data_IF_928077775994
#
_entry.id   IF_928077775994
#
_cell.length_a   1.000
_cell.length_b   1.000
_cell.length_c   1.000
_cell.angle_alpha   90.00
_cell.angle_beta   90.00
_cell.angle_gamma   90.00
#
_symmetry.space_group_name_H-M   'P 1'
#
loop_
_entity.id
_entity.type
_entity.pdbx_description
1 polymer ?
#
# COMPACT_ATOMS: atom_id res chain seq x y z
N UNK A 1 11.63 -13.81 0.62
CA UNK A 1 11.78 -15.20 1.16
C UNK A 1 12.75 -16.00 2.27
N UNK A 2 11.84 -16.40 2.79
CA UNK A 2 12.22 -16.64 4.30
C UNK A 2 13.06 -17.64 3.84
N UNK A 3 14.30 -17.57 5.09
CA UNK A 3 15.68 -18.70 4.30
C UNK A 3 15.90 -20.32 4.79
N UNK A 4 14.94 -21.02 4.03
CA UNK A 4 15.22 -22.46 4.44
C UNK A 4 14.15 -23.02 5.46
N UNK A 5 13.56 -22.17 5.83
CA UNK A 5 12.16 -22.61 6.93
C UNK A 5 11.22 -23.16 6.35
N UNK A 6 10.74 -24.32 6.79
CA UNK A 6 9.68 -25.30 6.33
C UNK A 6 8.41 -24.83 6.55
N UNK A 7 8.38 -23.81 7.40
CA UNK A 7 7.16 -23.37 7.59
C UNK A 7 6.75 -21.93 7.66
N UNK A 8 6.17 -20.91 6.63
CA UNK A 8 6.08 -19.82 6.19
C UNK A 8 5.57 -18.72 7.10
N UNK A 9 4.87 -19.26 8.01
CA UNK A 9 3.88 -18.21 8.92
C UNK A 9 4.72 -18.27 10.17
N UNK A 10 5.96 -19.03 10.15
CA UNK A 10 6.47 -18.61 11.29
C UNK A 10 8.34 -18.02 11.52
N UNK A 11 8.03 -16.78 12.17
CA UNK A 11 9.04 -16.22 12.40
C UNK A 11 10.14 -16.83 13.66
N UNK A 12 11.38 -16.89 13.03
CA UNK A 12 12.39 -16.89 13.87
C UNK A 12 13.37 -15.74 14.85
N UNK A 13 13.82 -15.33 15.43
CA UNK A 13 14.75 -14.37 16.04
C UNK A 13 16.04 -15.65 16.10
N UNK A 14 17.23 -14.64 15.30
CA UNK A 14 18.46 -15.61 15.35
C UNK A 14 19.36 -14.54 16.48
N UNK A 15 19.98 -15.05 17.31
CA UNK A 15 20.97 -14.64 17.87
C UNK A 15 22.15 -15.00 17.94
N UNK A 16 23.39 -14.54 18.93
CA UNK A 16 24.60 -15.32 18.56
C UNK A 16 24.42 -16.38 19.53
N UNK A 17 23.31 -16.73 20.47
CA UNK A 17 23.17 -18.01 21.36
C UNK A 17 22.13 -18.86 21.16
N UNK A 18 21.26 -18.40 20.35
CA UNK A 18 20.29 -19.41 20.19
C UNK A 18 19.21 -18.53 18.59
N UNK A 19 18.02 -19.95 18.22
CA UNK A 19 17.32 -19.38 17.43
C UNK A 19 16.31 -19.48 17.57
N UNK A 20 15.57 -18.61 18.12
CA UNK A 20 14.38 -18.93 18.92
C UNK A 20 12.89 -18.42 18.18
N UNK A 21 11.29 -19.25 18.22
CA UNK A 21 10.43 -18.73 17.63
C UNK A 21 9.51 -17.35 18.11
N UNK A 22 9.47 -16.70 17.06
CA UNK A 22 8.60 -14.86 17.64
C UNK A 22 7.45 -15.35 17.54
N UNK A 23 6.55 -15.48 18.50
CA UNK A 23 4.93 -15.85 17.92
C UNK A 23 4.35 -14.36 17.88
N UNK A 24 4.83 -13.28 18.45
CA UNK A 24 4.34 -12.11 18.08
C UNK A 24 4.75 -11.91 16.22
N UNK A 25 5.38 -12.51 15.53
CA UNK A 25 5.40 -12.25 14.32
C UNK A 25 5.15 -13.23 13.40
N UNK A 26 4.22 -13.73 13.87
CA UNK A 26 3.57 -14.91 13.38
C UNK A 26 2.57 -14.30 11.74
N UNK A 27 2.22 -14.47 10.93
CA UNK A 27 2.01 -14.25 9.61
C UNK A 27 1.34 -15.27 8.57
N UNK A 28 -0.06 -15.01 8.38
CA UNK A 28 -0.68 -15.46 6.82
C UNK A 28 -0.45 -15.07 5.99
N UNK A 29 -0.14 -14.11 6.18
CA UNK A 29 0.23 -12.98 4.72
C UNK A 29 1.27 -13.12 3.81
N UNK A 30 1.14 -13.54 2.40
CA UNK A 30 2.63 -14.10 1.68
C UNK A 30 3.47 -13.20 1.49
N UNK A 31 2.87 -12.10 1.38
CA UNK A 31 4.12 -10.68 0.64
C UNK A 31 4.67 -10.72 1.53
N UNK A 32 5.87 -9.88 0.76
CA UNK A 32 7.28 -9.30 1.86
C UNK A 32 6.69 -8.00 2.13
N UNK A 33 6.18 -7.51 1.33
CA UNK A 33 6.28 -6.13 1.68
C UNK A 33 5.00 -5.92 3.26
N UNK A 34 3.82 -6.58 3.32
CA UNK A 34 3.05 -6.91 4.54
C UNK A 34 3.75 -7.20 5.70
N UNK A 35 4.50 -8.20 5.61
CA UNK A 35 5.55 -8.93 6.69
C UNK A 35 6.73 -7.96 7.03
N UNK A 36 7.19 -7.14 5.86
CA UNK A 36 8.36 -6.24 6.72
C UNK A 36 7.64 -5.04 7.63
N UNK A 37 6.28 -4.67 6.94
CA UNK A 37 5.78 -3.87 7.94
C UNK A 37 5.38 -4.37 9.75
N UNK A 38 5.21 -5.63 9.24
CA UNK A 38 4.75 -6.24 10.65
C UNK A 38 6.04 -6.48 11.40
N UNK A 39 7.01 -6.54 10.83
CA UNK A 39 8.51 -6.66 11.62
C UNK A 39 8.99 -4.88 11.97
N UNK A 40 8.84 -4.01 11.21
CA UNK A 40 8.98 -2.45 11.44
C UNK A 40 8.29 -2.12 12.81
N UNK A 41 6.64 -2.80 13.10
CA UNK A 41 6.21 -2.41 14.07
C UNK A 41 6.24 -3.24 15.06
N UNK A 42 6.78 -4.22 15.29
CA UNK A 42 7.21 -5.60 16.17
C UNK A 42 8.65 -4.63 16.72
N UNK A 43 9.49 -4.24 15.60
CA UNK A 43 10.70 -3.38 16.43
C UNK A 43 10.67 -2.44 16.91
N UNK A 44 9.43 -1.17 16.83
CA UNK A 44 9.32 0.01 17.13
C UNK A 44 8.75 -0.07 18.68
N UNK A 45 7.76 -1.38 18.70
CA UNK A 45 7.15 -1.81 20.32
C UNK A 45 8.34 -2.52 20.86
N UNK A 46 9.62 -2.93 20.72
CA UNK A 46 10.26 -3.57 21.20
C UNK A 46 11.40 -2.22 22.14
N UNK A 47 11.54 -1.18 20.91
CA UNK A 47 12.56 -0.33 21.00
C UNK A 47 11.91 0.61 22.29
N UNK A 48 10.52 0.80 22.37
CA UNK A 48 9.78 1.72 23.00
C UNK A 48 9.68 0.64 24.67
N UNK A 49 9.33 -0.24 24.34
CA UNK A 49 9.51 -1.19 25.89
C UNK A 49 11.00 -1.36 26.89
N UNK A 50 11.82 -1.33 25.73
CA UNK A 50 13.30 -0.99 26.08
C UNK A 50 13.85 0.31 26.65
N UNK A 51 12.42 1.21 26.66
CA UNK A 51 12.82 2.87 26.71
C UNK A 51 14.32 3.54 25.58
N UNK A 52 14.47 2.62 24.28
CA UNK A 52 15.52 3.08 23.82
C UNK A 52 14.71 4.20 23.05
N UNK A 53 15.61 4.89 22.87
CA UNK A 53 15.54 6.13 21.23
C UNK A 53 16.07 5.59 19.74
N UNK A 54 14.84 5.03 19.00
CA UNK A 54 15.70 4.89 17.62
C UNK A 54 14.28 5.39 16.64
N UNK A 55 15.00 4.51 15.69
CA UNK A 55 13.95 5.04 14.22
C UNK A 55 13.98 3.87 13.38
N UNK A 56 12.80 3.23 13.03
CA UNK A 56 12.97 2.26 11.96
C UNK A 56 13.06 2.95 10.87
N UNK A 57 14.14 2.45 9.94
CA UNK A 57 14.03 2.42 8.42
C UNK A 57 13.52 1.26 7.43
N UNK A 58 12.70 1.30 6.59
CA UNK A 58 12.68 -0.12 5.77
C UNK A 58 13.06 0.55 4.59
N UNK A 59 13.70 -0.12 4.70
CA UNK A 59 14.76 -0.59 3.21
C UNK A 59 13.67 -0.87 1.44
N UNK A 60 13.13 -0.04 1.25
CA UNK A 60 12.31 -0.21 -0.10
C UNK A 60 12.70 0.11 -1.63
N UNK A 61 12.43 -0.02 -2.35
CA UNK A 61 11.94 0.79 -3.60
C UNK A 61 10.59 0.81 -3.81
N UNK A 62 9.47 -0.39 -3.54
CA UNK A 62 8.54 -0.52 -3.79
C UNK A 62 7.29 0.74 -3.26
N UNK A 63 6.51 0.87 -4.04
CA UNK A 63 5.17 1.66 -3.74
C UNK A 63 4.48 1.04 -2.81
N UNK A 64 4.37 0.27 -2.91
CA UNK A 64 3.51 -0.72 -1.96
C UNK A 64 3.49 -0.46 -0.35
N UNK A 65 5.14 -0.79 0.16
CA UNK A 65 5.45 -0.44 1.39
C UNK A 65 5.39 0.75 1.45
N UNK A 66 5.04 2.30 0.63
CA UNK A 66 4.81 3.53 1.20
C UNK A 66 3.82 3.44 1.47
N UNK A 67 2.66 3.38 0.67
CA UNK A 67 1.29 3.21 0.99
C UNK A 67 1.12 2.16 2.15
N UNK A 68 1.27 1.21 3.01
CA UNK A 68 1.52 0.71 3.91
C UNK A 68 2.11 1.27 4.61
N UNK A 69 3.10 1.73 4.66
CA UNK A 69 3.27 3.15 5.57
C UNK A 69 2.84 4.10 6.24
N UNK A 70 2.07 4.81 5.12
CA UNK A 70 1.63 5.67 5.44
C UNK A 70 0.06 5.33 6.23
N UNK A 71 -0.32 4.30 5.92
CA UNK A 71 -1.82 3.35 6.81
C UNK A 71 -1.06 3.43 8.11
N UNK A 72 -0.14 3.01 8.46
CA UNK A 72 0.47 2.60 9.55
C UNK A 72 1.08 3.13 10.71
N UNK A 73 1.92 3.64 10.49
CA UNK A 73 3.00 4.49 11.38
C UNK A 73 3.90 5.20 10.68
N UNK A 74 4.66 6.07 11.68
CA UNK A 74 5.70 7.24 11.26
C UNK A 74 6.97 6.50 11.13
N UNK A 75 6.72 5.66 10.25
CA UNK A 75 8.40 5.27 9.70
C UNK A 75 8.83 5.98 8.82
N UNK A 76 10.08 5.45 8.31
CA UNK A 76 11.18 6.08 7.39
C UNK A 76 11.31 5.30 6.10
N UNK A 77 10.73 5.81 4.98
CA UNK A 77 11.12 4.58 4.07
C UNK A 77 13.25 5.12 3.37
N UNK A 78 13.60 4.28 3.00
CA UNK A 78 15.34 4.34 2.31
C UNK A 78 14.86 3.50 0.84
N UNK A 79 14.86 4.39 0.23
CA UNK A 79 14.73 4.14 -1.16
C UNK A 79 15.87 4.39 -1.88
N UNK A 80 16.11 3.61 -3.15
CA UNK A 80 17.23 3.85 -4.37
C UNK A 80 18.78 2.98 -3.90
N UNK A 81 19.76 3.03 -4.64
CA UNK A 81 20.62 2.45 -4.52
C UNK A 81 22.06 3.18 -4.25
N UNK A 82 23.27 2.94 -4.19
CA UNK A 82 24.57 3.32 -4.23
C UNK A 82 24.23 4.52 -4.73
N UNK A 83 25.02 6.16 -4.19
CA UNK A 83 24.53 7.01 -5.20
C UNK A 83 23.12 7.80 -5.54
N UNK A 84 21.98 7.21 -5.28
CA UNK A 84 20.97 7.74 -5.42
C UNK A 84 19.92 7.38 -3.90
N UNK A 85 20.71 7.15 -2.94
CA UNK A 85 19.78 6.87 -1.42
C UNK A 85 19.23 7.76 -1.64
N UNK A 86 17.66 7.89 -0.81
CA UNK A 86 16.84 8.96 -0.53
C UNK A 86 16.34 8.39 0.61
N UNK A 87 15.84 9.31 1.85
CA UNK A 87 15.17 8.63 3.02
C UNK A 87 13.92 9.60 2.53
N UNK A 88 12.72 9.13 3.19
CA UNK A 88 11.80 9.56 2.98
C UNK A 88 10.85 9.57 4.52
N UNK A 89 11.00 10.53 4.76
CA UNK A 89 10.19 10.26 6.15
C UNK A 89 8.49 10.49 6.07
N UNK A 90 7.95 8.93 6.25
CA UNK A 90 6.82 8.71 5.88
C UNK A 90 5.40 9.59 6.69
N UNK A 91 6.06 9.99 8.05
CA UNK A 91 5.27 11.03 8.90
C UNK A 91 5.20 12.63 8.42
N UNK A 92 6.46 12.62 7.71
CA UNK A 92 6.40 14.50 7.21
C UNK A 92 5.17 14.23 6.02
N UNK A 93 5.78 13.48 5.35
CA UNK A 93 4.49 12.96 3.96
C UNK A 93 3.03 13.03 4.45
N UNK A 94 2.95 12.50 5.17
CA UNK A 94 1.28 12.56 6.12
C UNK A 94 0.93 13.54 6.78
N UNK A 95 1.99 14.26 7.10
CA UNK A 95 1.34 15.70 7.43
C UNK A 95 1.40 16.25 6.44
N UNK A 96 2.07 16.49 5.54
CA UNK A 96 1.70 17.62 4.89
C UNK A 96 0.42 16.74 2.98
N UNK A 97 0.14 15.74 3.07
CA UNK A 97 -1.00 15.44 2.79
C UNK A 97 -2.87 15.74 3.64
N UNK A 98 -3.70 15.89 2.96
CA UNK A 98 -5.01 16.05 3.43
C UNK A 98 -4.68 14.58 3.87
N UNK A 99 -5.65 14.59 5.28
CA UNK A 99 -6.01 13.51 6.21
C UNK A 99 -6.85 12.42 5.30
N UNK A 100 -7.80 12.81 4.90
CA UNK A 100 -8.48 12.01 4.01
C UNK A 100 -7.94 10.51 3.17
N UNK A 101 -7.12 11.60 2.05
CA UNK A 101 -5.78 10.95 0.98
C UNK A 101 -5.36 10.03 1.75
N UNK A 102 -4.90 10.20 2.91
CA UNK A 102 -4.16 8.85 3.64
C UNK A 102 -4.75 8.18 4.12
N UNK A 103 -6.09 7.95 4.46
CA UNK A 103 -6.93 7.32 5.28
C UNK A 103 -7.42 6.36 3.71
N UNK A 104 -7.63 6.89 2.65
CA UNK A 104 -8.04 6.37 1.32
C UNK A 104 -7.29 5.70 0.46
N UNK A 105 -6.01 6.25 0.24
CA UNK A 105 -4.97 5.43 -0.26
C UNK A 105 -4.18 4.33 -0.26
N UNK A 106 -4.85 3.71 0.68
CA UNK A 106 -4.64 1.89 0.30
C UNK A 106 -5.45 1.27 -0.48
N UNK A 107 -6.94 1.97 -0.78
CA UNK A 107 -8.00 1.50 -1.13
C UNK A 107 -7.90 1.44 -2.64
N UNK A 108 -7.60 2.87 -2.37
CA UNK A 108 -7.34 3.53 -3.94
C UNK A 108 -6.01 2.72 -4.39
N UNK A 109 -4.99 2.43 -3.82
CA UNK A 109 -3.81 1.49 -4.36
C UNK A 109 -3.98 0.16 -5.13
N UNK A 110 -4.64 -0.66 -3.91
CA UNK A 110 -5.27 -1.83 -4.12
C UNK A 110 -6.31 -2.00 -5.14
N UNK A 111 -7.24 -0.97 -5.21
CA UNK A 111 -8.27 -0.93 -6.40
C UNK A 111 -7.23 -0.92 -8.25
N UNK A 112 -6.40 0.00 -8.20
CA UNK A 112 -5.91 0.64 -9.24
C UNK A 112 -4.98 -0.04 -9.93
N UNK A 113 -3.77 -0.42 -9.27
CA UNK A 113 -2.56 -1.68 -9.55
C UNK A 113 -1.79 -1.90 -7.93
N UNK A 114 -1.81 -2.98 -7.25
CA UNK A 114 -0.96 -3.08 -6.59
C UNK A 114 -0.61 -4.54 -6.59
N UNK A 115 0.00 -5.23 -6.17
CA UNK A 115 1.07 -6.87 -6.41
C UNK A 115 -0.34 -7.41 -6.83
N UNK A 116 -1.68 -7.94 -5.96
CA UNK A 116 -2.13 -8.55 -6.41
C UNK A 116 -3.98 -8.17 -7.12
N UNK A 117 -3.29 -6.63 -7.80
CA UNK A 117 -4.84 -6.19 -8.90
C UNK A 117 -3.63 -5.85 -10.28
N UNK A 118 -4.19 -6.30 -11.37
CA UNK A 118 -4.23 -6.05 -12.70
C UNK A 118 -3.91 -4.42 -12.51
N UNK A 119 -3.14 -4.10 -13.42
CA UNK A 119 -2.80 -2.60 -13.89
C UNK A 119 -4.02 -1.88 -14.75
N UNK A 120 -4.79 -1.20 -14.87
CA UNK A 120 -5.63 -0.55 -15.43
C UNK A 120 -5.17 0.22 -16.66
N UNK A 121 -5.32 -0.25 -18.02
CA UNK A 121 -5.16 -0.37 -19.28
C UNK A 121 -5.11 1.35 -19.24
N UNK A 122 -3.32 2.28 -19.74
CA UNK A 122 -3.45 3.32 -19.91
C UNK A 122 -3.24 4.18 -19.07
N UNK A 123 -3.34 3.91 -17.60
CA UNK A 123 -3.27 4.16 -16.39
C UNK A 123 -2.39 3.86 -15.40
N UNK A 124 -1.70 4.89 -15.04
CA UNK A 124 -0.31 4.81 -14.25
C UNK A 124 -0.51 5.38 -12.71
N UNK A 125 0.17 4.98 -11.64
CA UNK A 125 -0.14 5.09 -10.44
C UNK A 125 -0.04 6.41 -9.83
N UNK A 126 0.50 7.49 -10.77
CA UNK A 126 0.48 9.13 -10.49
C UNK A 126 -0.41 9.71 -11.36
N UNK A 127 -1.37 9.19 -12.60
CA UNK A 127 -2.75 9.54 -12.92
C UNK A 127 -3.61 9.09 -11.70
N UNK A 128 -3.43 8.21 -11.20
CA UNK A 128 -4.59 7.81 -10.30
C UNK A 128 -4.62 8.46 -9.25
N UNK A 129 -3.52 8.67 -8.36
CA UNK A 129 -3.41 10.13 -7.48
C UNK A 129 -3.82 11.10 -7.81
N UNK A 130 -3.48 11.92 -9.05
CA UNK A 130 -4.41 13.10 -9.44
C UNK A 130 -5.52 12.86 -9.82
N UNK A 131 -6.22 12.15 -9.95
CA UNK A 131 -7.13 11.37 -10.40
C UNK A 131 -8.29 11.82 -8.41
N UNK A 132 -7.66 11.12 -7.48
CA UNK A 132 -7.70 10.92 -6.21
C UNK A 132 -7.52 12.51 -5.48
N UNK A 133 -7.29 12.74 -5.79
CA UNK A 133 -6.77 14.29 -5.31
C UNK A 133 -7.48 15.13 -5.70
N UNK A 134 -8.19 15.19 -6.97
CA UNK A 134 -9.41 16.12 -7.54
C UNK A 134 -10.81 16.06 -7.15
N UNK A 135 -10.57 14.84 -6.73
CA UNK A 135 -11.97 14.11 -6.23
C UNK A 135 -11.87 13.35 -4.93
N UNK A 136 -11.21 13.68 -3.99
CA UNK A 136 -10.95 12.78 -2.48
C UNK A 136 -12.49 13.23 -1.44
N UNK A 137 -13.17 13.92 -1.81
CA UNK A 137 -14.39 14.12 -1.06
C UNK A 137 -15.66 13.62 -1.76
N UNK A 138 -15.62 12.70 -2.85
CA UNK A 138 -16.37 11.83 -3.51
C UNK A 138 -15.84 10.35 -3.36
N UNK A 139 -15.05 10.39 -2.67
CA UNK A 139 -14.43 8.87 -1.66
C UNK A 139 -14.13 9.01 -0.43
N UNK A 140 -14.53 9.60 0.46
CA UNK A 140 -14.75 9.57 1.78
C UNK A 140 -14.62 8.85 2.37
N UNK A 141 -15.55 7.60 2.24
CA UNK A 141 -15.91 7.02 2.81
C UNK A 141 -15.29 5.08 2.81
N UNK A 142 -14.43 5.04 1.40
CA UNK A 142 -13.35 4.54 1.03
C UNK A 142 -12.16 4.01 2.18
N UNK A 143 -12.12 4.79 3.20
CA UNK A 143 -11.84 4.01 4.38
C UNK A 143 -11.96 2.98 4.85
N UNK A 144 -13.41 2.99 4.75
CA UNK A 144 -14.14 1.62 5.17
C UNK A 144 -14.00 0.06 4.12
N UNK A 145 -13.46 0.89 2.67
CA UNK A 145 -13.84 0.06 1.65
C UNK A 145 -13.48 -1.29 1.80
N UNK A 146 -12.54 -1.57 2.62
CA UNK A 146 -12.37 -3.55 3.27
C UNK A 146 -13.37 -3.63 3.65
N UNK A 147 -13.84 -2.89 4.85
CA UNK A 147 -15.37 -3.64 5.49
C UNK A 147 -16.65 -3.34 4.78
N UNK A 148 -17.06 -2.88 3.68
CA UNK A 148 -17.99 -2.85 3.18
C UNK A 148 -18.33 -4.28 2.12
N UNK A 149 -19.45 -4.52 2.41
CA UNK A 149 -20.20 -5.40 1.55
C UNK A 149 -19.54 -5.43 0.20
N UNK A 150 -19.75 -6.67 -0.58
CA UNK A 150 -19.23 -6.59 -2.61
C UNK A 150 -20.10 -5.53 -3.29
N UNK A 151 -21.43 -5.71 -2.93
CA UNK A 151 -22.09 -4.61 -3.74
C UNK A 151 -21.42 -3.00 -3.75
N UNK A 152 -21.74 -2.72 -2.47
CA UNK A 152 -21.45 -1.24 -2.26
C UNK A 152 -19.66 -1.33 -3.17
N UNK A 153 -18.86 -2.61 -2.58
CA UNK A 153 -17.40 -1.83 -3.09
C UNK A 153 -17.54 -2.30 -4.89
N UNK A 154 -18.08 -2.88 -5.08
CA UNK A 154 -17.88 -2.70 -6.55
C UNK A 154 -18.69 -1.77 -7.28
N UNK A 155 -19.70 -0.80 -6.49
CA UNK A 155 -20.30 0.00 -7.15
C UNK A 155 -19.48 1.51 -6.88
N UNK A 156 -18.85 1.76 -5.74
CA UNK A 156 -17.75 2.76 -5.40
C UNK A 156 -16.89 2.24 -6.62
N UNK A 157 -15.80 1.51 -6.41
CA UNK A 157 -14.83 0.86 -7.55
C UNK A 157 -15.18 1.35 -8.61
N UNK A 158 -16.24 0.84 -9.33
CA UNK A 158 -17.00 1.57 -10.85
C UNK A 158 -16.94 2.98 -10.92
N UNK A 159 -17.56 3.52 -9.64
CA UNK A 159 -17.56 5.47 -10.26
C UNK A 159 -16.28 5.90 -9.92
N UNK A 160 -15.09 5.28 -9.31
CA UNK A 160 -13.80 5.77 -9.48
C UNK A 160 -13.24 5.21 -10.73
N UNK A 161 -12.90 4.12 -11.30
CA UNK A 161 -12.61 3.55 -12.85
C UNK A 161 -13.09 4.53 -13.48
N UNK A 162 -14.81 4.78 -13.65
CA UNK A 162 -15.32 4.98 -14.95
C UNK A 162 -14.54 6.77 -14.96
N UNK A 163 -14.80 7.52 -13.75
CA UNK A 163 -13.75 8.86 -13.20
C UNK A 163 -12.45 8.95 -14.10
N UNK A 164 -11.39 7.25 -13.73
CA UNK A 164 -10.15 7.46 -14.11
C UNK A 164 -10.27 7.86 -15.89
N UNK A 165 -10.91 6.58 -16.60
CA UNK A 165 -10.82 6.71 -18.21
C UNK A 165 -11.53 8.38 -18.63
N UNK A 166 -12.64 8.74 -17.59
CA UNK A 166 -13.22 10.45 -18.73
C UNK A 166 -12.65 11.49 -18.20
N UNK A 167 -11.29 11.60 -17.60
CA UNK A 167 -10.58 12.82 -17.62
C UNK A 167 -9.87 13.31 -18.67
N UNK A 168 -10.03 12.82 -19.88
CA UNK A 168 -9.36 13.40 -21.18
C UNK A 168 -9.80 13.77 -22.04
N UNK A 169 -11.25 13.36 -22.25
CA UNK A 169 -11.82 13.09 -24.00
C UNK A 169 -11.06 12.11 -24.86
N UNK A 170 -10.21 11.67 -24.03
CA UNK A 170 -9.31 10.37 -24.60
C UNK A 170 -9.83 9.34 -25.63
N UNK A 171 -11.42 9.26 -25.02
CA UNK A 171 -11.87 7.93 -25.64
C UNK A 171 -13.20 7.84 -26.25
N UNK A 172 -12.88 9.70 -27.18
CA UNK A 172 -14.24 10.06 -27.83
C UNK A 172 -13.96 9.44 -29.70
N UNK A 173 -12.74 9.18 -30.00
CA UNK A 173 -12.75 8.16 -30.83
C UNK A 173 -12.17 7.01 -31.55
N UNK A 174 -12.19 6.28 -30.05
CA UNK A 174 -11.84 4.74 -29.88
C UNK A 174 -12.37 3.69 -29.22
N UNK A 175 -14.21 4.39 -28.77
CA UNK A 175 -14.89 3.63 -28.00
C UNK A 175 -15.88 3.12 -28.54
N UNK A 176 -15.43 1.70 -28.98
CA UNK A 176 -17.09 1.02 -29.85
C UNK A 176 -17.90 0.49 -28.91
N UNK A 177 -18.69 1.27 -28.50
CA UNK A 177 -19.97 0.64 -27.83
C UNK A 177 -19.90 -1.18 -27.87
N UNK A 178 -19.67 -1.47 -26.55
CA UNK A 178 -19.44 -3.26 -26.57
C UNK A 178 -20.42 -3.80 -26.92
N UNK A 179 -22.00 -3.08 -26.80
CA UNK A 179 -23.19 -3.74 -26.98
C UNK A 179 -23.44 -3.57 -29.03
N UNK A 180 -22.31 -2.75 -29.63
CA UNK A 180 -22.46 -2.75 -30.91
C UNK A 180 -21.47 -3.90 -31.78
N UNK A 181 -20.45 -4.46 -30.49
CA UNK A 181 -19.24 -5.76 -31.38
C UNK A 181 -20.83 -6.94 -31.05
N UNK A 182 -21.75 -7.18 -30.17
CA UNK A 182 -22.07 -8.09 -30.45
C UNK A 182 -22.63 -8.40 -31.53
N UNK A 183 -22.29 -9.65 -32.47
CA UNK A 183 -22.50 -10.21 -33.42
C UNK A 183 -23.87 -11.59 -33.10
#
# INVERSE_FOLDING_TARGET
>A
MAGSFEDPEIAKVISDQEVVECPELFSTQEEADTRMILQALHADKRLKEMEKKGRIIIKSSDTDVIVLCIHTSEFWVQMGNIGTRRFLPVHQLCSSLPEIICRVLPAVHALSRCDTTSSLFGIGKKSVYEVLKDAVLDFSDWYNLGDSDTETAISCSRRFVARLYDQKKKCASCHQDINKLRV
#
